data_IF_525158120148
#
_entry.id   IF_525158120148
#
_cell.length_a   1.000
_cell.length_b   1.000
_cell.length_c   1.000
_cell.angle_alpha   90.00
_cell.angle_beta   90.00
_cell.angle_gamma   90.00
#
_symmetry.space_group_name_H-M   'P 1'
#
loop_
_entity.id
_entity.type
_entity.pdbx_description
1 polymer ?
#
# COMPACT_ATOMS: atom_id res chain seq x y z
N UNK A 1 29.99 -48.42 -139.12
CA UNK A 1 28.95 -48.47 -140.05
C UNK A 1 27.43 -47.88 -139.59
N UNK A 2 26.84 -46.84 -140.02
CA UNK A 2 25.40 -46.68 -139.61
C UNK A 2 25.49 -45.74 -137.76
N UNK A 3 25.78 -44.48 -137.71
CA UNK A 3 25.90 -43.56 -136.65
C UNK A 3 24.16 -43.02 -136.93
N UNK A 4 23.81 -43.21 -136.14
CA UNK A 4 22.12 -42.55 -135.98
C UNK A 4 22.27 -41.22 -135.27
N UNK A 5 22.29 -39.80 -135.58
CA UNK A 5 22.19 -38.63 -134.78
C UNK A 5 20.59 -38.54 -134.14
N UNK A 6 21.08 -38.49 -132.52
CA UNK A 6 19.44 -38.18 -131.93
C UNK A 6 19.66 -36.55 -131.44
N UNK A 7 18.77 -36.22 -132.33
CA UNK A 7 18.48 -34.43 -132.06
C UNK A 7 17.89 -34.42 -130.94
N UNK A 8 18.00 -33.45 -129.82
CA UNK A 8 17.83 -33.41 -128.46
C UNK A 8 17.11 -31.95 -128.80
N UNK A 9 15.86 -31.78 -128.76
CA UNK A 9 14.95 -30.95 -128.68
C UNK A 9 14.67 -30.14 -127.51
N UNK A 10 15.66 -28.88 -127.18
CA UNK A 10 15.82 -28.03 -126.25
C UNK A 10 14.08 -27.33 -126.17
N UNK A 11 13.47 -27.39 -125.74
CA UNK A 11 12.29 -26.94 -125.44
C UNK A 11 12.49 -25.81 -124.85
N UNK A 12 12.91 -24.63 -124.43
CA UNK A 12 13.20 -23.45 -123.54
C UNK A 12 11.68 -23.31 -123.23
N UNK A 13 11.37 -23.29 -122.17
CA UNK A 13 9.43 -22.65 -121.51
C UNK A 13 8.88 -21.32 -122.12
N UNK A 14 8.37 -21.58 -122.39
CA UNK A 14 7.77 -19.92 -122.48
C UNK A 14 7.66 -19.20 -121.49
N UNK A 15 8.80 -18.08 -121.28
CA UNK A 15 8.73 -17.21 -120.29
C UNK A 15 7.61 -16.82 -119.60
N UNK A 16 6.72 -16.69 -120.26
CA UNK A 16 5.36 -16.25 -119.69
C UNK A 16 4.74 -17.25 -118.99
N UNK A 17 5.25 -18.88 -119.15
CA UNK A 17 4.27 -19.82 -118.64
C UNK A 17 5.42 -19.90 -117.38
N UNK A 18 6.79 -19.65 -117.78
CA UNK A 18 7.37 -19.71 -116.04
C UNK A 18 7.28 -18.57 -115.25
N UNK A 19 6.91 -17.32 -115.60
CA UNK A 19 6.60 -16.57 -115.13
C UNK A 19 5.01 -16.71 -113.96
N UNK A 20 4.17 -17.50 -114.78
CA UNK A 20 2.99 -17.89 -114.25
C UNK A 20 2.92 -19.07 -113.64
N UNK A 21 4.06 -19.74 -113.73
CA UNK A 21 3.85 -21.04 -112.15
C UNK A 21 4.64 -20.38 -111.79
N UNK A 22 5.74 -19.37 -111.24
CA UNK A 22 6.14 -19.07 -109.95
C UNK A 22 5.27 -18.23 -109.22
N UNK A 23 4.48 -17.44 -110.02
CA UNK A 23 3.87 -16.39 -109.38
C UNK A 23 2.82 -17.33 -109.10
N UNK A 24 2.19 -17.97 -109.54
CA UNK A 24 1.10 -19.56 -108.79
C UNK A 24 2.01 -20.34 -107.67
N UNK A 25 3.03 -20.37 -107.35
CA UNK A 25 3.96 -20.45 -106.29
C UNK A 25 3.94 -20.05 -105.24
N UNK A 26 4.19 -18.98 -105.71
CA UNK A 26 4.57 -18.11 -104.42
C UNK A 26 3.07 -17.57 -104.00
N UNK A 27 1.69 -17.89 -104.74
CA UNK A 27 0.59 -16.76 -104.30
C UNK A 27 -0.19 -18.68 -103.45
N UNK A 28 0.26 -19.75 -103.62
CA UNK A 28 0.21 -20.72 -102.87
C UNK A 28 1.06 -20.63 -101.48
N UNK A 29 2.34 -20.39 -101.30
CA UNK A 29 3.16 -20.71 -100.65
C UNK A 29 2.38 -19.19 -99.52
N UNK A 30 1.97 -18.06 -99.98
CA UNK A 30 1.09 -16.81 -99.20
C UNK A 30 -0.04 -17.61 -98.46
N UNK A 31 -1.02 -18.13 -98.95
CA UNK A 31 -1.59 -18.39 -98.96
C UNK A 31 -1.66 -19.58 -97.43
N UNK A 32 -0.71 -20.59 -98.22
CA UNK A 32 -0.01 -21.16 -96.85
C UNK A 32 0.34 -20.39 -95.37
N UNK A 33 1.04 -19.57 -96.27
CA UNK A 33 1.06 -18.67 -94.79
C UNK A 33 0.34 -17.74 -93.94
N UNK A 34 -0.52 -17.55 -94.78
CA UNK A 34 -1.99 -16.68 -94.46
C UNK A 34 -2.50 -17.97 -93.30
N UNK A 35 -2.44 -19.16 -93.91
CA UNK A 35 -3.41 -20.04 -93.22
C UNK A 35 -2.86 -20.60 -92.17
N UNK A 36 -1.57 -20.43 -91.97
CA UNK A 36 -0.70 -21.03 -90.48
C UNK A 36 -0.65 -20.10 -89.78
N UNK A 37 -0.87 -18.31 -90.08
CA UNK A 37 -0.85 -17.28 -89.49
C UNK A 37 -2.46 -17.36 -88.52
N UNK A 38 -3.01 -17.33 -89.28
CA UNK A 38 -4.69 -17.26 -89.12
C UNK A 38 -4.42 -18.52 -87.75
N UNK A 39 -4.79 -19.69 -88.49
CA UNK A 39 -4.97 -20.45 -87.19
C UNK A 39 -3.41 -20.79 -85.73
N UNK A 40 -2.50 -19.96 -86.06
CA UNK A 40 -1.36 -19.92 -84.85
C UNK A 40 -2.15 -18.65 -83.98
N UNK A 41 -3.24 -17.62 -84.85
CA UNK A 41 -3.63 -16.73 -83.93
C UNK A 41 -4.95 -17.06 -83.40
N UNK A 42 -5.42 -17.27 -84.00
CA UNK A 42 -7.04 -18.58 -83.35
C UNK A 42 -6.34 -19.48 -82.17
N UNK A 43 -5.59 -20.33 -82.24
CA UNK A 43 -5.10 -21.00 -81.34
C UNK A 43 -4.47 -19.82 -79.85
N UNK A 44 -3.96 -19.03 -80.31
CA UNK A 44 -3.19 -18.05 -79.06
C UNK A 44 -4.50 -17.53 -78.72
N UNK A 45 -5.96 -16.69 -79.37
CA UNK A 45 -6.56 -16.33 -78.87
C UNK A 45 -7.96 -17.10 -77.95
N UNK A 46 -7.64 -18.60 -78.34
CA UNK A 46 -8.65 -19.29 -78.17
C UNK A 46 -7.22 -19.54 -76.56
N UNK A 47 -6.22 -20.23 -76.12
CA UNK A 47 -5.66 -19.98 -75.07
C UNK A 47 -5.53 -18.50 -74.10
N UNK A 48 -5.94 -17.51 -74.77
CA UNK A 48 -5.79 -16.60 -74.23
C UNK A 48 -6.52 -16.31 -72.96
N UNK A 49 -8.62 -16.63 -73.85
CA UNK A 49 -9.44 -16.68 -73.59
C UNK A 49 -9.67 -17.80 -72.33
N UNK A 50 -9.13 -18.80 -72.62
CA UNK A 50 -9.19 -20.30 -71.73
C UNK A 50 -8.51 -19.60 -70.28
N UNK A 51 -6.86 -19.00 -70.52
CA UNK A 51 -6.22 -18.39 -69.04
C UNK A 51 -6.91 -17.46 -68.84
N UNK A 52 -7.62 -16.58 -69.40
CA UNK A 52 -8.31 -15.60 -68.63
C UNK A 52 -9.65 -16.03 -67.81
N UNK A 53 -10.48 -16.81 -68.79
CA UNK A 53 -11.50 -17.45 -68.01
C UNK A 53 -10.73 -18.23 -66.78
N UNK A 54 -9.82 -19.04 -66.63
CA UNK A 54 -9.16 -20.09 -65.19
C UNK A 54 -9.07 -18.53 -64.36
N UNK A 55 -8.31 -17.60 -64.87
CA UNK A 55 -8.08 -16.53 -64.03
C UNK A 55 -9.25 -16.01 -63.68
N UNK A 56 -9.69 -15.71 -63.94
CA UNK A 56 -11.36 -15.30 -63.41
C UNK A 56 -11.81 -16.00 -62.36
N UNK A 57 -12.26 -17.04 -62.58
CA UNK A 57 -12.42 -17.91 -61.19
C UNK A 57 -11.73 -18.00 -60.66
N UNK A 58 -10.14 -17.91 -60.58
CA UNK A 58 -9.54 -18.20 -59.01
C UNK A 58 -9.59 -16.82 -58.80
N UNK A 59 -9.81 -15.97 -59.39
CA UNK A 59 -9.60 -14.66 -58.65
C UNK A 59 -11.36 -14.69 -57.95
N UNK A 60 -12.28 -14.93 -58.59
CA UNK A 60 -13.34 -15.35 -57.32
C UNK A 60 -13.62 -16.04 -56.47
N UNK A 61 -13.00 -17.27 -56.81
CA UNK A 61 -12.46 -18.29 -55.81
C UNK A 61 -11.73 -17.41 -54.25
N UNK A 62 -10.77 -16.52 -54.52
CA UNK A 62 -10.20 -16.09 -53.79
C UNK A 62 -11.07 -15.20 -52.84
N UNK A 63 -11.89 -14.17 -53.52
CA UNK A 63 -12.51 -12.97 -53.06
C UNK A 63 -13.40 -13.80 -52.00
N UNK A 64 -14.15 -15.18 -52.39
CA UNK A 64 -15.08 -15.85 -51.80
C UNK A 64 -14.62 -16.13 -50.51
N UNK A 65 -13.13 -16.68 -50.74
CA UNK A 65 -12.04 -17.32 -49.60
C UNK A 65 -12.12 -16.11 -48.60
N UNK A 66 -12.10 -15.45 -48.96
CA UNK A 66 -11.80 -13.63 -47.77
C UNK A 66 -12.92 -13.24 -47.15
N UNK A 67 -13.93 -13.30 -47.96
CA UNK A 67 -15.44 -13.00 -47.52
C UNK A 67 -15.72 -14.13 -46.18
N UNK A 68 -15.86 -15.63 -46.37
CA UNK A 68 -16.05 -16.71 -45.59
C UNK A 68 -14.86 -16.14 -44.26
N UNK A 69 -13.94 -15.98 -44.65
CA UNK A 69 -12.47 -16.33 -43.24
C UNK A 69 -12.73 -15.30 -42.53
N UNK A 70 -12.79 -13.84 -43.23
CA UNK A 70 -13.00 -12.20 -42.74
C UNK A 70 -13.83 -12.31 -41.14
N UNK A 71 -15.23 -12.51 -41.24
CA UNK A 71 -16.05 -13.06 -40.25
C UNK A 71 -15.50 -13.66 -39.10
N UNK A 72 -14.80 -14.40 -39.74
CA UNK A 72 -14.67 -15.88 -38.72
C UNK A 72 -13.55 -15.21 -37.49
N UNK A 73 -12.70 -14.61 -38.70
CA UNK A 73 -11.02 -13.96 -37.65
C UNK A 73 -11.92 -12.76 -36.84
N UNK A 74 -12.88 -11.89 -37.35
CA UNK A 74 -13.25 -11.04 -36.31
C UNK A 74 -14.13 -11.14 -34.97
N UNK A 75 -14.94 -12.37 -35.60
CA UNK A 75 -15.56 -13.07 -34.29
C UNK A 75 -14.29 -13.77 -33.66
N UNK A 76 -13.36 -14.11 -33.81
CA UNK A 76 -12.59 -14.46 -32.86
C UNK A 76 -11.69 -13.72 -32.06
N UNK A 77 -11.22 -12.49 -32.97
CA UNK A 77 -10.18 -11.14 -32.40
C UNK A 77 -11.55 -10.23 -31.38
N UNK A 78 -13.09 -10.37 -32.01
CA UNK A 78 -13.98 -9.56 -30.77
C UNK A 78 -13.71 -10.48 -29.25
N UNK A 79 -13.64 -12.19 -29.35
CA UNK A 79 -14.28 -12.66 -28.27
C UNK A 79 -13.08 -12.82 -27.44
N UNK A 80 -11.48 -12.49 -28.23
CA UNK A 80 -10.48 -12.34 -27.05
C UNK A 80 -10.60 -11.15 -26.73
N UNK A 81 -10.57 -10.00 -27.56
CA UNK A 81 -10.52 -9.22 -26.64
C UNK A 81 -11.59 -9.02 -25.67
N UNK A 82 -12.86 -9.64 -25.85
CA UNK A 82 -13.76 -9.09 -24.78
C UNK A 82 -13.46 -10.31 -23.71
N UNK A 83 -12.75 -11.42 -23.53
CA UNK A 83 -11.92 -12.21 -22.90
C UNK A 83 -10.59 -11.36 -21.69
N UNK A 84 -10.15 -10.77 -22.81
CA UNK A 84 -8.67 -10.15 -22.61
C UNK A 84 -9.21 -8.87 -21.61
N UNK A 85 -10.11 -7.78 -21.70
CA UNK A 85 -10.82 -6.90 -20.84
C UNK A 85 -11.33 -7.46 -19.64
N UNK A 86 -12.15 -8.17 -19.63
CA UNK A 86 -13.02 -9.29 -18.37
C UNK A 86 -12.31 -9.47 -17.49
N UNK A 87 -10.53 -10.07 -17.70
CA UNK A 87 -9.79 -10.22 -17.05
C UNK A 87 -9.07 -9.52 -16.46
N UNK A 88 -8.72 -8.34 -17.67
CA UNK A 88 -8.05 -7.04 -16.98
C UNK A 88 -8.77 -6.50 -15.97
N UNK A 89 -10.52 -6.31 -16.33
CA UNK A 89 -11.48 -5.70 -14.88
C UNK A 89 -10.83 -6.41 -13.88
N UNK A 90 -11.31 -8.10 -13.91
CA UNK A 90 -10.65 -8.53 -12.58
C UNK A 90 -10.05 -8.55 -12.03
N UNK A 91 -8.51 -8.66 -12.50
CA UNK A 91 -7.37 -7.85 -12.18
C UNK A 91 -7.15 -6.91 -11.66
N UNK A 92 -7.70 -6.31 -12.02
CA UNK A 92 -7.89 -4.17 -11.47
C UNK A 92 -8.21 -4.48 -9.92
N UNK A 93 -9.48 -5.08 -9.95
CA UNK A 93 -10.45 -5.36 -9.01
C UNK A 93 -10.16 -5.88 -8.04
N UNK A 94 -8.99 -7.12 -8.24
CA UNK A 94 -8.09 -8.34 -7.05
C UNK A 94 -6.96 -7.28 -6.43
N UNK A 95 -6.70 -6.71 -7.54
CA UNK A 95 -5.60 -5.36 -7.06
C UNK A 95 -5.46 -4.52 -6.01
N UNK A 96 -6.73 -3.99 -6.06
CA UNK A 96 -7.47 -2.94 -5.46
C UNK A 96 -7.85 -3.70 -4.15
N UNK A 97 -8.88 -5.22 -3.78
CA UNK A 97 -9.24 -5.63 -2.96
C UNK A 97 -7.67 -6.10 -2.05
N UNK A 98 -6.80 -6.21 -2.88
CA UNK A 98 -5.71 -7.17 -2.03
C UNK A 98 -4.91 -5.62 -1.21
N UNK A 99 -4.94 -4.44 -2.25
CA UNK A 99 -4.17 -3.30 -1.27
C UNK A 99 -4.93 -2.66 -0.41
N UNK A 100 -6.11 -2.78 -0.25
CA UNK A 100 -6.94 -3.06 0.84
C UNK A 100 -6.97 -3.61 1.97
N UNK A 101 -6.82 -4.85 1.41
CA UNK A 101 -6.44 -5.73 2.74
C UNK A 101 -5.47 -5.39 3.69
N UNK A 102 -4.46 -5.62 2.69
CA UNK A 102 -3.02 -4.99 3.05
C UNK A 102 -2.90 -3.68 4.05
N UNK A 103 -3.37 -2.39 3.22
CA UNK A 103 -3.33 -1.40 4.43
C UNK A 103 -4.22 -1.62 5.60
N UNK A 104 -5.49 -2.37 5.83
CA UNK A 104 -6.08 -2.81 7.19
C UNK A 104 -4.57 -3.66 8.11
N UNK A 105 -3.99 -4.35 7.52
CA UNK A 105 -3.33 -5.27 8.29
C UNK A 105 -2.42 -4.44 8.67
N UNK A 106 -1.61 -3.67 7.75
CA UNK A 106 -0.41 -3.21 8.21
C UNK A 106 -0.84 -1.37 9.22
N UNK A 107 -2.41 -1.00 8.81
CA UNK A 107 -2.79 -0.22 10.31
C UNK A 107 -2.83 -1.16 11.71
N UNK A 108 -3.27 -2.30 11.58
CA UNK A 108 -3.34 -3.06 12.51
C UNK A 108 -1.85 -3.43 13.49
N UNK A 109 -1.09 -3.15 12.40
CA UNK A 109 0.67 -3.54 13.19
C UNK A 109 0.53 -2.30 13.46
N UNK A 110 0.52 -0.82 12.79
CA UNK A 110 1.23 0.35 13.13
C UNK A 110 0.35 0.87 14.53
N UNK A 111 -0.98 0.47 15.08
CA UNK A 111 -1.32 0.48 16.11
C UNK A 111 -0.72 -0.40 17.74
N UNK A 112 -0.61 -1.23 16.95
CA UNK A 112 0.87 -1.96 18.05
C UNK A 112 2.33 -2.02 18.04
N UNK A 113 2.93 -1.46 17.33
CA UNK A 113 4.61 -1.15 17.29
C UNK A 113 4.44 0.14 16.33
N UNK A 114 5.83 0.87 17.43
CA UNK A 114 6.11 2.03 16.51
C UNK A 114 6.20 1.82 15.43
N UNK A 115 6.38 2.79 14.39
CA UNK A 115 6.18 2.95 12.83
C UNK A 115 7.21 2.08 12.43
N UNK A 116 8.83 2.45 12.84
CA UNK A 116 10.21 2.32 12.82
C UNK A 116 10.41 1.25 12.70
N UNK A 117 10.00 0.22 13.60
CA UNK A 117 10.04 -1.18 14.29
C UNK A 117 9.29 -1.99 13.14
N UNK A 118 7.87 -1.96 13.15
CA UNK A 118 7.26 -2.62 12.14
C UNK A 118 8.35 -2.54 10.43
N UNK A 119 8.60 -1.32 9.91
CA UNK A 119 9.82 -1.13 9.09
C UNK A 119 10.28 -1.92 8.89
N UNK A 120 11.18 -2.57 9.93
CA UNK A 120 12.30 -3.31 9.80
C UNK A 120 11.85 -4.66 10.02
N UNK A 121 11.10 -5.08 10.36
CA UNK A 121 10.25 -6.71 10.86
C UNK A 121 9.77 -6.73 9.54
N UNK A 122 8.87 -5.84 9.04
CA UNK A 122 8.40 -6.00 7.14
C UNK A 122 9.75 -6.66 6.41
N UNK A 123 11.11 -6.11 6.69
CA UNK A 123 12.01 -6.25 5.94
C UNK A 123 12.91 -7.75 6.55
N UNK A 124 12.50 -8.61 7.23
CA UNK A 124 12.80 -9.72 8.13
C UNK A 124 14.38 -9.37 8.91
N UNK A 125 14.43 -7.77 9.41
CA UNK A 125 15.64 -7.65 9.76
C UNK A 125 15.61 -7.82 11.22
N UNK A 126 16.20 -7.74 12.26
CA UNK A 126 16.43 -7.83 13.93
C UNK A 126 16.34 -6.42 14.18
N UNK A 127 15.36 -6.23 14.97
CA UNK A 127 15.50 -4.77 15.55
C UNK A 127 16.16 -4.90 16.83
N UNK A 128 17.56 -4.12 16.36
CA UNK A 128 18.42 -3.99 17.75
C UNK A 128 17.60 -3.40 19.27
N UNK A 129 17.94 -3.38 20.32
CA UNK A 129 17.12 -2.85 21.67
C UNK A 129 18.04 -1.09 21.57
N UNK A 130 17.73 -0.36 21.36
CA UNK A 130 18.29 0.84 21.69
C UNK A 130 17.86 1.91 22.81
N UNK A 131 19.16 2.55 23.31
CA UNK A 131 19.44 3.12 24.64
C UNK A 131 18.97 4.56 24.49
N UNK A 132 18.00 5.19 25.80
CA UNK A 132 17.60 6.26 25.80
C UNK A 132 18.22 7.06 26.58
N UNK A 133 18.78 8.16 26.80
CA UNK A 133 19.47 8.61 27.59
C UNK A 133 18.58 9.29 28.64
N UNK A 134 17.70 10.17 27.99
CA UNK A 134 16.24 10.66 29.22
C UNK A 134 15.13 10.47 28.39
N UNK A 135 13.98 9.54 28.90
CA UNK A 135 12.93 9.90 28.63
C UNK A 135 11.67 10.14 29.85
N UNK A 136 10.38 10.40 29.70
CA UNK A 136 10.13 10.55 30.57
C UNK A 136 8.48 9.29 31.00
N UNK A 137 8.14 8.90 31.87
CA UNK A 137 7.41 7.56 31.94
C UNK A 137 6.27 7.84 32.80
N UNK A 138 4.95 7.70 32.54
CA UNK A 138 3.88 7.45 33.27
C UNK A 138 2.95 6.26 33.59
N UNK A 139 2.59 6.39 34.55
CA UNK A 139 1.75 4.91 34.98
C UNK A 139 0.64 6.06 35.92
N UNK A 140 -0.99 5.25 35.36
CA UNK A 140 -1.69 5.61 36.41
C UNK A 140 -2.38 4.08 36.60
N UNK A 141 -3.09 4.26 37.86
CA UNK A 141 -3.98 3.11 37.98
C UNK A 141 -5.05 3.31 38.83
N UNK A 142 -6.43 2.16 38.56
CA UNK A 142 -7.74 3.22 39.30
C UNK A 142 -7.29 2.66 41.18
N UNK A 143 -8.00 3.85 41.10
CA UNK A 143 -8.34 3.45 42.78
C UNK A 143 -9.18 2.50 43.38
N UNK A 144 -8.84 1.28 44.36
CA UNK A 144 -9.85 0.36 44.73
C UNK A 144 -9.99 -0.49 43.13
N UNK A 145 -9.59 -0.39 42.27
CA UNK A 145 -10.30 -1.43 41.00
C UNK A 145 -10.96 -2.98 41.67
N UNK A 146 -9.81 -3.44 42.49
CA UNK A 146 -10.15 -4.51 42.90
C UNK A 146 -11.72 -4.80 44.02
N UNK A 147 -11.69 -3.94 44.74
CA UNK A 147 -13.23 -3.62 45.13
C UNK A 147 -14.22 -3.04 44.01
N UNK A 148 -13.86 -2.18 43.09
CA UNK A 148 -14.59 -2.25 41.94
C UNK A 148 -15.20 -3.27 40.91
N UNK A 149 -13.85 -4.28 41.13
CA UNK A 149 -14.16 -5.58 40.03
C UNK A 149 -15.10 -6.47 40.68
N UNK A 150 -14.51 -6.96 42.35
CA UNK A 150 -15.19 -7.79 43.38
C UNK A 150 -17.21 -7.13 42.73
N UNK A 151 -17.22 -6.27 42.80
CA UNK A 151 -18.88 -5.71 43.22
C UNK A 151 -19.35 -6.09 41.48
N UNK A 152 -18.55 -5.89 40.41
CA UNK A 152 -19.53 -5.83 39.85
C UNK A 152 -19.44 -7.21 38.17
N UNK A 153 -20.15 -7.28 37.56
CA UNK A 153 -19.98 -8.58 36.45
C UNK A 153 -18.74 -8.06 35.48
N UNK A 154 -17.74 -9.41 34.86
CA UNK A 154 -16.49 -9.43 34.34
C UNK A 154 -17.01 -8.51 32.91
N UNK A 155 -18.24 -8.39 32.17
CA UNK A 155 -18.69 -7.78 31.31
C UNK A 155 -18.78 -6.42 31.50
N UNK A 156 -19.37 -5.45 32.67
CA UNK A 156 -19.25 -4.42 33.16
C UNK A 156 -17.98 -3.86 33.20
N UNK A 157 -16.98 -4.57 33.86
CA UNK A 157 -15.50 -4.29 34.00
C UNK A 157 -15.07 -4.04 33.07
N UNK A 158 -15.06 -4.85 32.16
CA UNK A 158 -14.55 -5.24 30.44
C UNK A 158 -15.13 -3.62 29.64
N UNK A 159 -16.47 -3.48 30.14
CA UNK A 159 -16.82 -1.96 29.23
C UNK A 159 -16.36 -0.70 30.08
N UNK A 160 -15.79 -1.27 31.39
CA UNK A 160 -15.64 -0.04 31.92
C UNK A 160 -14.19 0.50 31.26
N UNK A 161 -13.36 -0.58 31.51
CA UNK A 161 -12.42 -0.06 31.07
C UNK A 161 -11.99 0.37 29.71
N UNK A 162 -13.11 -0.73 28.73
CA UNK A 162 -13.16 -0.24 27.30
C UNK A 162 -13.62 1.78 27.40
N UNK A 163 -14.26 1.88 27.97
CA UNK A 163 -14.72 3.51 28.16
C UNK A 163 -13.54 4.27 28.94
N UNK A 164 -13.15 3.89 29.74
CA UNK A 164 -11.77 4.68 30.19
C UNK A 164 -10.85 4.77 29.34
N UNK A 165 -10.61 3.80 28.66
CA UNK A 165 -9.32 3.90 27.50
C UNK A 165 -9.86 4.57 26.10
N UNK A 166 -10.78 4.61 25.83
CA UNK A 166 -11.23 5.18 24.98
C UNK A 166 -10.86 7.05 25.52
N UNK A 167 -11.26 7.39 26.50
CA UNK A 167 -11.19 8.68 26.83
C UNK A 167 -9.49 8.89 27.00
N UNK A 168 -8.84 8.11 27.63
CA UNK A 168 -7.26 8.13 27.82
C UNK A 168 -7.16 8.31 26.37
N UNK A 169 -7.13 7.28 25.50
CA UNK A 169 -6.41 6.88 24.10
C UNK A 169 -6.73 8.81 22.86
N UNK A 170 -8.02 8.83 23.52
CA UNK A 170 -8.49 10.29 22.64
C UNK A 170 -7.76 11.57 23.24
N UNK A 171 -7.35 11.72 24.69
CA UNK A 171 -6.78 12.48 25.07
C UNK A 171 -5.00 12.23 24.67
N UNK A 172 -4.51 11.32 24.84
CA UNK A 172 -2.84 11.27 24.91
C UNK A 172 -2.21 11.64 23.30
N UNK A 173 -3.29 11.36 22.08
CA UNK A 173 -3.26 12.10 21.24
C UNK A 173 -3.13 13.15 20.57
N UNK A 174 -3.41 14.14 21.41
CA UNK A 174 -2.73 15.89 21.76
C UNK A 174 -1.64 16.06 21.46
N UNK A 175 -0.86 14.95 22.62
CA UNK A 175 0.71 15.09 23.08
C UNK A 175 1.79 13.97 21.96
N UNK A 176 3.02 14.39 22.35
CA UNK A 176 3.97 13.79 21.46
C UNK A 176 4.57 12.42 22.40
N UNK A 177 3.16 11.46 22.75
CA UNK A 177 3.93 10.32 23.29
C UNK A 177 3.72 8.78 22.87
N UNK A 178 3.90 8.13 23.56
CA UNK A 178 3.81 6.75 22.88
C UNK A 178 3.04 5.98 23.96
N UNK A 179 1.88 5.27 23.54
CA UNK A 179 1.25 4.07 24.62
C UNK A 179 1.71 2.97 24.83
N UNK A 180 2.55 2.26 25.92
CA UNK A 180 3.24 1.52 25.63
C UNK A 180 2.63 0.03 26.04
N UNK A 181 1.56 -0.30 26.92
CA UNK A 181 0.93 -1.12 27.03
C UNK A 181 -0.13 -0.92 28.43
N UNK A 182 -1.25 -1.53 28.63
CA UNK A 182 -2.46 -1.72 29.62
C UNK A 182 -2.15 -2.87 30.22
N UNK A 183 -1.79 -2.86 31.90
CA UNK A 183 -1.75 -4.44 32.70
C UNK A 183 -2.76 -4.36 33.36
N UNK A 184 -4.30 -4.91 33.05
CA UNK A 184 -5.40 -4.96 34.10
C UNK A 184 -5.73 -3.62 33.76
N UNK A 185 -5.95 -2.79 35.04
CA UNK A 185 -6.35 -1.42 35.03
C UNK A 185 -4.93 -0.30 34.78
N UNK A 186 -3.72 -0.94 34.96
CA UNK A 186 -2.85 0.17 35.02
C UNK A 186 -2.15 0.76 33.37
N UNK A 187 -2.39 2.05 33.25
CA UNK A 187 -2.03 2.34 31.72
C UNK A 187 -0.86 3.09 31.73
N UNK A 188 0.15 2.67 30.95
CA UNK A 188 1.78 3.33 30.75
C UNK A 188 1.95 4.28 29.55
N UNK A 189 2.33 5.24 29.63
CA UNK A 189 2.83 6.13 28.53
C UNK A 189 3.85 6.47 28.89
N UNK A 190 4.50 6.41 27.95
CA UNK A 190 6.38 7.65 27.34
C UNK A 190 6.40 8.52 26.26
N UNK A 191 7.28 9.47 26.64
CA UNK A 191 7.76 10.56 25.78
C UNK A 191 9.03 10.82 25.69
N UNK A 192 9.77 10.77 24.02
CA UNK A 192 10.73 10.80 24.29
C UNK A 192 11.58 9.96 23.75
N UNK A 193 10.52 8.65 23.57
CA UNK A 193 11.06 7.35 22.75
C UNK A 193 9.64 6.94 21.80
N UNK A 194 9.37 6.33 20.77
CA UNK A 194 10.84 5.82 20.37
C UNK A 194 11.40 7.01 19.38
N UNK A 195 11.26 8.14 18.74
CA UNK A 195 11.80 9.07 18.35
C UNK A 195 11.94 10.34 19.68
N UNK A 196 13.02 10.48 19.97
CA UNK A 196 13.99 11.24 20.66
C UNK A 196 13.21 12.74 20.41
N UNK A 197 12.89 13.14 21.38
CA UNK A 197 11.87 14.74 21.59
C UNK A 197 13.02 16.09 22.25
N UNK A 198 13.97 15.95 22.16
CA UNK A 198 15.23 16.46 23.43
C UNK A 198 14.74 16.45 24.78
N UNK A 199 14.10 17.47 25.47
CA UNK A 199 13.77 17.61 26.60
C UNK A 199 11.95 17.80 26.50
N UNK A 200 11.82 18.00 25.60
CA UNK A 200 10.40 18.38 25.80
C UNK A 200 9.45 16.77 26.02
N UNK A 201 10.11 15.92 26.31
CA UNK A 201 9.35 14.96 26.70
C UNK A 201 8.51 14.95 28.24
N UNK A 202 9.60 15.49 29.09
CA UNK A 202 8.62 15.60 30.17
C UNK A 202 7.56 16.84 30.16
N UNK A 203 7.63 17.95 29.79
CA UNK A 203 6.22 18.93 29.22
C UNK A 203 5.36 18.15 28.73
N UNK A 204 5.47 17.18 27.65
CA UNK A 204 4.20 16.74 26.76
C UNK A 204 3.42 15.58 27.85
N UNK A 205 4.31 14.75 28.86
CA UNK A 205 4.06 14.08 29.72
C UNK A 205 3.18 14.71 31.12
N UNK A 206 4.19 15.97 31.51
CA UNK A 206 3.49 16.33 32.60
C UNK A 206 2.08 17.17 31.75
N UNK A 207 2.02 18.09 30.93
CA UNK A 207 0.64 18.26 30.23
C UNK A 207 -0.67 17.37 30.30
N UNK A 208 0.27 16.45 29.69
CA UNK A 208 -1.12 15.09 29.51
C UNK A 208 -1.53 14.43 30.26
N UNK A 209 -0.67 14.27 31.48
CA UNK A 209 -1.10 14.04 33.11
C UNK A 209 -2.07 14.57 33.51
N UNK A 210 -2.09 16.17 33.60
CA UNK A 210 -2.92 17.33 33.90
C UNK A 210 -4.53 17.43 33.03
N UNK A 211 -4.20 17.10 31.91
CA UNK A 211 -5.20 16.76 31.18
C UNK A 211 -6.13 15.62 31.42
N UNK A 212 -5.72 14.29 31.95
CA UNK A 212 -5.75 12.97 32.10
C UNK A 212 -6.95 12.85 33.17
N UNK A 213 -6.50 14.07 34.32
CA UNK A 213 -7.22 13.86 35.83
C UNK A 213 -8.58 14.41 35.19
N UNK A 214 -8.28 16.20 34.96
CA UNK A 214 -9.67 16.74 34.22
C UNK A 214 -10.60 15.59 34.06
N UNK A 215 -9.88 14.90 32.58
CA UNK A 215 -11.32 13.84 31.77
C UNK A 215 -11.57 13.37 32.82
N UNK A 216 -10.86 12.23 34.05
CA UNK A 216 -11.40 11.70 34.91
C UNK A 216 -12.44 12.11 36.12
N UNK A 217 -12.31 13.37 36.39
CA UNK A 217 -13.06 14.33 36.80
C UNK A 217 -14.50 14.14 36.54
N UNK A 218 -14.57 14.31 34.62
CA UNK A 218 -15.70 13.75 34.47
C UNK A 218 -16.53 12.88 33.93
N UNK A 219 -15.07 11.55 33.94
CA UNK A 219 -15.64 10.58 33.90
C UNK A 219 -16.88 9.75 34.28
N UNK A 220 -17.91 8.94 34.01
CA UNK A 220 -19.00 8.22 34.73
C UNK A 220 -18.75 6.53 34.00
N UNK A 221 -18.73 6.00 35.63
CA UNK A 221 -18.52 4.47 35.81
C UNK A 221 -19.96 3.73 34.54
N UNK A 222 -20.03 3.00 34.03
CA UNK A 222 -21.10 2.90 32.74
C UNK A 222 -22.60 2.15 34.10
N UNK A 223 -22.30 1.12 34.51
CA UNK A 223 -22.69 0.58 35.47
C UNK A 223 -23.24 1.22 36.56
N UNK A 224 -22.25 2.42 37.34
CA UNK A 224 -22.17 3.31 38.44
C UNK A 224 -22.21 4.40 38.04
N UNK A 225 -23.37 4.94 37.45
CA UNK A 225 -23.06 6.25 37.16
C UNK A 225 -22.89 7.22 38.61
N UNK A 226 -23.39 7.31 39.59
CA UNK A 226 -23.15 7.66 40.65
C UNK A 226 -21.85 7.83 41.39
N UNK A 227 -20.86 6.72 41.18
CA UNK A 227 -19.64 6.20 41.77
C UNK A 227 -18.43 6.99 40.83
N UNK A 228 -17.90 7.84 41.60
CA UNK A 228 -16.90 8.55 41.28
C UNK A 228 -15.86 7.57 41.08
N UNK A 229 -15.24 7.86 39.90
CA UNK A 229 -13.49 7.08 38.98
C UNK A 229 -12.19 8.21 39.64
N UNK A 230 -11.80 7.36 40.49
CA UNK A 230 -10.50 7.87 40.38
C UNK A 230 -9.02 7.49 40.79
N UNK A 231 -8.12 7.79 39.87
CA UNK A 231 -6.57 7.19 39.48
C UNK A 231 -5.44 8.00 40.29
N UNK A 232 -4.48 7.08 40.81
CA UNK A 232 -3.48 7.38 40.73
C UNK A 232 -2.77 7.34 39.65
N UNK A 233 -1.39 8.65 39.57
CA UNK A 233 -0.78 8.79 38.41
C UNK A 233 1.06 8.79 39.28
N UNK A 234 2.02 7.89 38.63
CA UNK A 234 3.33 8.22 38.94
C UNK A 234 4.48 8.77 37.69
N UNK A 235 5.23 9.68 37.68
CA UNK A 235 6.06 9.84 36.57
C UNK A 235 7.30 9.95 37.45
N UNK A 236 8.27 8.86 36.18
CA UNK A 236 9.73 9.33 36.79
C UNK A 236 10.31 10.07 35.28
N UNK A 237 11.60 10.32 35.24
CA UNK A 237 12.40 10.79 34.48
C UNK A 237 13.70 10.32 34.30
N UNK A 238 13.74 9.68 33.17
CA UNK A 238 15.26 9.01 33.39
C UNK A 238 15.78 8.12 32.14
N UNK A 239 16.98 7.30 32.20
CA UNK A 239 17.56 6.80 31.27
C UNK A 239 16.56 5.26 31.03
N UNK A 240 16.38 4.60 29.67
CA UNK A 240 15.55 3.14 29.58
C UNK A 240 16.55 3.00 28.46
N UNK A 241 16.35 1.63 28.46
CA UNK A 241 15.98 0.80 27.11
C UNK A 241 14.86 0.63 26.14
N UNK A 242 14.86 0.23 24.90
CA UNK A 242 13.46 0.13 24.42
C UNK A 242 14.08 -0.87 23.56
N UNK A 243 13.31 -2.34 23.00
CA UNK A 243 13.57 -2.95 22.71
C UNK A 243 12.15 -3.95 21.94
N UNK A 244 12.31 -4.75 20.90
CA UNK A 244 11.33 -5.74 20.73
C UNK A 244 11.38 -7.05 21.39
N UNK A 245 10.86 -7.52 21.71
CA UNK A 245 11.18 -9.09 22.50
C UNK A 245 9.65 -9.76 22.27
N UNK A 246 9.72 -11.07 22.18
CA UNK A 246 8.78 -12.07 21.37
C UNK A 246 8.97 -12.44 20.17
N UNK A 247 9.06 -13.94 19.66
CA UNK A 247 8.98 -14.02 18.18
C UNK A 247 7.55 -14.51 17.83
N UNK A 248 7.02 -15.07 18.65
CA UNK A 248 5.84 -15.04 18.32
C UNK A 248 4.59 -14.39 18.52
N UNK A 249 4.79 -13.38 19.50
CA UNK A 249 3.80 -12.07 19.70
C UNK A 249 4.97 -10.85 19.83
N UNK A 250 5.41 -10.27 18.62
CA UNK A 250 6.82 -9.45 19.35
C UNK A 250 5.87 -8.20 19.98
N UNK A 251 6.53 -7.29 21.14
CA UNK A 251 5.87 -6.37 21.73
C UNK A 251 7.31 -5.20 22.01
N UNK A 252 6.90 -3.98 22.02
CA UNK A 252 7.43 -2.98 22.10
C UNK A 252 8.13 -2.97 23.47
N UNK A 253 9.05 -3.31 24.25
CA UNK A 253 9.05 -3.12 25.62
C UNK A 253 10.30 -2.45 25.93
N UNK A 254 10.23 -1.56 27.10
CA UNK A 254 11.08 -0.65 28.40
C UNK A 254 11.33 -1.48 29.15
N UNK A 255 13.02 -1.29 29.56
CA UNK A 255 13.98 -1.93 30.42
C UNK A 255 14.32 -0.90 31.04
N UNK A 256 14.13 -1.01 32.36
CA UNK A 256 15.23 -0.22 32.82
C UNK A 256 14.89 0.29 34.38
N UNK A 257 15.25 0.90 35.45
CA UNK A 257 15.00 0.84 36.83
C UNK A 257 13.89 2.24 37.05
N UNK A 258 14.16 3.34 35.75
CA UNK A 258 13.38 4.30 35.71
C UNK A 258 11.83 3.68 34.96
N UNK A 259 11.46 2.42 34.74
CA UNK A 259 10.32 2.39 34.52
C UNK A 259 9.62 1.65 36.29
N UNK A 260 10.26 1.37 36.35
CA UNK A 260 10.27 0.57 37.79
C UNK A 260 9.78 1.70 39.41
N UNK A 261 10.77 2.95 39.14
CA UNK A 261 10.68 4.17 39.60
C UNK A 261 9.46 4.92 39.39
N UNK A 262 9.02 4.80 38.43
CA UNK A 262 7.28 5.64 37.82
C UNK A 262 6.40 4.53 38.16
N UNK A 263 6.65 3.23 38.10
CA UNK A 263 5.33 2.81 39.00
C UNK A 263 5.09 2.57 40.37
N UNK A 264 6.38 2.89 41.04
CA UNK A 264 6.52 2.92 42.53
C UNK A 264 5.91 4.59 43.06
N UNK A 265 6.03 5.39 42.08
CA UNK A 265 5.61 6.51 42.32
C UNK A 265 3.90 6.43 42.56
N UNK A 266 3.58 5.73 41.30
CA UNK A 266 2.43 5.58 41.09
C UNK A 266 1.66 4.75 42.22
N UNK A 267 2.18 3.62 42.71
CA UNK A 267 1.67 2.93 43.61
C UNK A 267 1.58 3.77 44.92
N UNK A 268 2.62 4.35 45.38
CA UNK A 268 2.75 5.34 46.52
C UNK A 268 1.79 6.92 46.38
N UNK A 269 1.54 7.20 45.09
CA UNK A 269 0.32 8.39 45.30
C UNK A 269 -0.90 8.05 45.76
N UNK A 270 -1.40 9.28 45.88
CA UNK A 270 -2.74 9.67 46.73
C UNK A 270 -3.56 9.87 45.52
N UNK A 271 -4.84 9.21 45.67
CA UNK A 271 -6.25 9.47 44.96
C UNK A 271 -5.91 11.14 44.06
N UNK A 272 -6.51 10.64 42.94
CA UNK A 272 -6.76 12.35 42.21
C UNK A 272 -4.93 12.96 42.31
N UNK A 273 -4.18 12.47 42.41
CA UNK A 273 -3.34 13.49 42.18
C UNK A 273 -1.67 12.66 41.48
N UNK A 274 -1.10 13.54 41.20
CA UNK A 274 0.06 13.26 40.41
C UNK A 274 1.28 13.07 40.85
N UNK A 275 2.02 12.33 41.40
CA UNK A 275 3.60 11.82 42.27
C UNK A 275 4.52 11.90 41.33
N UNK A 276 5.67 12.92 41.75
CA UNK A 276 6.79 13.08 40.56
C UNK A 276 7.87 12.90 41.05
N UNK A 277 8.91 12.11 40.53
CA UNK A 277 10.11 12.15 40.89
C UNK A 277 11.36 13.47 41.13
N UNK A 278 11.90 13.32 41.99
CA UNK A 278 12.69 14.89 42.25
C UNK A 278 13.60 14.83 40.84
N UNK A 279 13.91 14.27 40.31
CA UNK A 279 14.37 14.09 38.73
C UNK A 279 13.58 14.54 37.58
N UNK A 280 12.43 14.08 37.46
CA UNK A 280 11.54 14.55 37.20
C UNK A 280 10.65 16.59 37.10
N UNK A 281 10.97 16.30 38.72
CA UNK A 281 11.01 18.08 39.14
C UNK A 281 11.87 18.73 38.53
N UNK A 282 13.27 18.58 38.18
CA UNK A 282 14.68 19.12 38.01
C UNK A 282 13.61 19.15 36.05
N UNK A 283 13.49 18.33 35.64
CA UNK A 283 13.49 18.47 34.32
C UNK A 283 12.53 19.29 33.61
N UNK A 284 11.80 19.13 34.72
CA UNK A 284 10.29 20.49 34.84
C UNK A 284 11.39 21.90 34.99
N UNK A 285 11.50 21.93 35.85
CA UNK A 285 12.12 23.46 36.17
C UNK A 285 13.50 24.13 34.88
N UNK A 286 13.85 23.48 34.26
CA UNK A 286 14.27 23.39 33.08
C UNK A 286 14.17 23.59 31.34
N UNK A 287 12.52 24.06 31.96
CA UNK A 287 11.69 24.03 30.44
C UNK A 287 11.27 25.66 30.84
N UNK A 288 10.82 26.24 29.41
CA UNK A 288 10.24 27.36 29.64
C UNK A 288 9.19 27.46 30.32
N UNK A 289 8.67 26.52 30.11
CA UNK A 289 7.04 26.33 30.80
C UNK A 289 7.00 26.71 32.34
N UNK A 290 6.13 27.30 33.04
CA UNK A 290 6.01 26.84 34.52
C UNK A 290 5.65 25.97 34.96
N UNK A 291 5.46 24.87 35.83
CA UNK A 291 4.75 23.85 36.30
C UNK A 291 4.62 24.38 37.29
N UNK A 292 3.61 23.92 38.38
CA UNK A 292 3.52 24.31 39.78
C UNK A 292 3.92 22.76 40.30
N UNK A 293 5.10 22.74 41.56
CA UNK A 293 5.33 21.63 42.55
C UNK A 293 5.51 21.89 43.68
N UNK A 294 4.87 20.53 44.08
CA UNK A 294 4.49 21.18 45.68
C UNK A 294 5.53 19.98 46.42
N UNK A 295 6.29 20.24 47.71
CA UNK A 295 7.17 18.89 48.04
C UNK A 295 6.31 18.02 48.82
N UNK A 296 6.16 16.70 48.18
CA UNK A 296 5.46 16.00 49.12
C UNK A 296 6.76 15.60 50.42
N UNK A 297 7.84 15.46 50.45
CA UNK A 297 8.61 14.78 51.65
C UNK A 297 9.09 13.70 51.22
N UNK A 298 9.83 13.57 52.16
CA UNK A 298 11.06 12.10 51.47
C UNK A 298 10.19 10.86 52.02
N UNK A 299 10.18 10.24 50.72
CA UNK A 299 10.09 8.67 51.40
C UNK A 299 11.08 7.71 50.67
N UNK A 300 11.01 6.07 51.31
CA UNK A 300 11.45 5.59 51.37
C UNK A 300 11.52 4.59 49.88
N UNK A 301 12.10 4.69 48.69
CA UNK A 301 11.74 3.93 47.63
C UNK A 301 12.69 2.38 47.40
N UNK A 302 12.03 1.36 47.36
CA UNK A 302 12.41 0.08 47.70
C UNK A 302 13.69 -0.18 46.55
N UNK A 303 15.10 -0.13 47.01
CA UNK A 303 16.22 -0.29 46.03
C UNK A 303 17.00 0.66 45.80
N UNK A 304 16.46 2.13 45.97
CA UNK A 304 16.82 3.24 46.16
C UNK A 304 17.10 4.30 47.36
N UNK A 305 16.54 3.49 48.11
CA UNK A 305 16.60 4.52 49.48
C UNK A 305 15.81 5.25 49.71
N UNK A 306 16.32 6.17 50.59
CA UNK A 306 15.15 7.39 50.94
C UNK A 306 15.53 8.85 49.87
N UNK A 307 14.02 9.02 48.77
CA UNK A 307 14.05 10.24 48.35
C UNK A 307 13.42 11.25 48.21
N UNK A 308 13.40 12.98 47.90
CA UNK A 308 12.27 13.77 47.58
C UNK A 308 11.46 13.57 46.89
N UNK A 309 10.19 13.83 46.66
CA UNK A 309 9.05 13.41 45.68
C UNK A 309 8.21 14.79 46.13
N UNK A 310 7.39 15.15 44.88
CA UNK A 310 6.79 15.90 44.44
C UNK A 310 5.42 15.44 44.11
N UNK A 311 4.55 16.41 44.02
CA UNK A 311 3.24 16.70 43.61
C UNK A 311 3.18 17.50 42.50
N UNK A 312 2.84 17.31 41.33
CA UNK A 312 2.68 18.32 40.02
C UNK A 312 1.24 18.72 39.88
N UNK A 313 0.64 19.94 40.53
CA UNK A 313 -0.06 20.58 40.88
C UNK A 313 -0.64 21.19 39.79
N UNK A 314 -0.02 22.09 39.03
CA UNK A 314 -0.57 22.50 37.22
C UNK A 314 0.43 23.10 37.12
N UNK A 315 0.02 23.75 35.51
CA UNK A 315 1.05 24.44 34.27
C UNK A 315 0.02 25.71 34.52
N UNK A 316 1.07 26.89 34.27
CA UNK A 316 0.60 28.53 34.02
C UNK A 316 0.47 28.23 33.00
N UNK A 317 -0.98 29.24 32.58
CA UNK A 317 -1.34 29.90 31.57
C UNK A 317 -1.95 28.34 30.63
N UNK A 318 -2.50 27.44 31.11
CA UNK A 318 -2.94 25.85 30.88
C UNK A 318 -4.34 26.35 31.21
N UNK A 319 -5.18 26.97 30.41
CA UNK A 319 -6.82 26.40 30.31
C UNK A 319 -6.97 25.29 29.61
N UNK A 320 -6.93 23.52 30.20
CA UNK A 320 -7.51 22.48 29.71
C UNK A 320 -8.91 22.96 29.07
N UNK A 321 -8.76 23.38 27.83
CA UNK A 321 -10.21 23.51 27.44
C UNK A 321 -11.54 22.07 27.08
N UNK A 322 -12.45 22.70 27.76
CA UNK A 322 -13.44 21.38 27.59
C UNK A 322 -13.95 21.53 26.15
N UNK A 323 -14.06 20.00 25.79
CA UNK A 323 -14.44 19.74 24.54
C UNK A 323 -14.04 20.11 23.34
N UNK A 324 -12.79 19.65 22.72
CA UNK A 324 -12.92 19.73 21.37
C UNK A 324 -12.78 18.11 20.85
N UNK A 325 -13.78 17.26 20.57
CA UNK A 325 -13.60 16.35 19.85
C UNK A 325 -12.83 16.74 18.77
N UNK A 326 -11.39 16.30 18.80
CA UNK A 326 -10.99 15.66 17.24
C UNK A 326 -11.34 14.77 16.77
N UNK A 327 -11.94 15.26 15.43
CA UNK A 327 -12.46 13.97 14.36
C UNK A 327 -11.11 12.89 14.41
N UNK A 328 -11.83 11.43 14.24
CA UNK A 328 -11.34 10.33 14.56
C UNK A 328 -10.52 10.57 12.93
N UNK A 329 -9.01 10.91 12.70
CA UNK A 329 -8.75 10.44 11.19
C UNK A 329 -7.56 9.23 11.50
N UNK A 330 -8.24 7.75 10.80
CA UNK A 330 -7.39 6.97 11.42
C UNK A 330 -6.52 6.44 10.46
N UNK A 331 -6.32 7.58 9.88
CA UNK A 331 -4.83 7.29 8.85
C UNK A 331 -3.59 8.13 9.36
N UNK A 332 -2.74 7.52 9.65
CA UNK A 332 -1.57 8.26 10.22
C UNK A 332 -0.90 8.84 8.84
N UNK A 333 -0.38 10.35 8.88
CA UNK A 333 -0.05 11.16 7.93
C UNK A 333 1.05 10.71 7.19
N UNK A 334 1.96 9.28 7.77
CA UNK A 334 3.32 8.98 7.58
C UNK A 334 2.67 7.78 6.45
N UNK A 335 1.30 7.16 6.72
CA UNK A 335 0.80 6.10 5.44
C UNK A 335 0.17 7.06 3.86
N UNK A 336 0.37 8.36 4.23
CA UNK A 336 -0.08 8.89 2.96
C UNK A 336 1.57 8.92 2.10
N UNK A 337 2.55 9.35 2.49
CA UNK A 337 4.21 9.48 2.41
C UNK A 337 4.54 7.88 1.44
N UNK A 338 3.19 7.05 2.00
CA UNK A 338 3.83 5.87 0.93
C UNK A 338 3.28 5.20 -0.27
N UNK A 339 2.33 5.99 -0.69
CA UNK A 339 1.06 5.51 -2.10
C UNK A 339 2.61 6.17 -2.87
N UNK A 340 3.39 5.53 -3.77
CA UNK A 340 3.91 6.00 -4.88
C UNK A 340 3.45 6.33 -5.56
N UNK A 341 1.74 6.79 -6.13
CA UNK A 341 1.65 7.29 -7.08
C UNK A 341 0.65 8.94 -7.34
N UNK A 342 1.53 9.64 -6.04
CA UNK A 342 1.54 10.71 -5.76
C UNK A 342 2.32 11.88 -6.66
N UNK A 343 2.99 10.87 -7.07
CA UNK A 343 4.58 11.75 -7.94
C UNK A 343 4.30 11.37 -9.33
N UNK A 344 3.21 10.92 -9.96
CA UNK A 344 3.20 11.10 -11.54
C UNK A 344 1.56 11.76 -12.04
N UNK A 345 1.33 12.44 -10.70
CA UNK A 345 0.40 13.44 -11.92
C UNK A 345 0.84 15.03 -11.39
N UNK A 346 2.31 14.57 -12.53
CA UNK A 346 2.35 16.47 -12.37
C UNK A 346 3.07 16.81 -13.67
#
# INVERSE_FOLDING_TARGET
MGGTLCYLNHHTPDPVDFYFRTMSGFFIELQQYQKKLNDTIGREILNNEENSYQSKIFTFLILALVLIISPIIILLVRNATFTIQNFAGNLVDKTIELRNEKKKSDRLLFEMLPPAVVMQLRQRRQVPAENFDSVTIYFSDIVGFTNISADSSPMEVVNMLNTLYKLFDSRIRKYDVYKVETIGDAYMVVSGLPQRNGTLHVGEIATMSLDLLVGIEHFKIPHRPNDKLEIRVGINTGPCVAGVVGTTMPRYCLFGDTINTASRMESAGDPMKIHITEATKQALDNLEEIYQTELRGVMEIKGKGKMNTYWLLGKQGCYVSEDNEVPFDPIPEFLHIMDPESESAV
#
